data_IF_909643681280
#
_entry.id   IF_909643681280
#
_cell.length_a   1.000
_cell.length_b   1.000
_cell.length_c   1.000
_cell.angle_alpha   90.00
_cell.angle_beta   90.00
_cell.angle_gamma   90.00
#
_symmetry.space_group_name_H-M   'P 1'
#
loop_
_entity.id
_entity.type
_entity.pdbx_description
1 polymer ?
#
# COMPACT_ATOMS: atom_id res chain seq x y z
N UNK A 1 2.16 -6.78 5.08
CA UNK A 1 2.59 -5.55 4.42
C UNK A 1 3.54 -5.11 5.06
N UNK A 2 3.46 -4.87 6.59
CA UNK A 2 5.08 -4.42 7.11
C UNK A 2 6.44 -5.05 6.89
N UNK A 3 6.37 -6.81 6.62
CA UNK A 3 7.89 -6.97 5.96
C UNK A 3 8.02 -7.03 4.34
N UNK A 4 6.50 -6.84 3.97
CA UNK A 4 6.81 -6.74 2.21
C UNK A 4 7.54 -4.75 2.32
N UNK A 5 7.16 -4.02 3.08
CA UNK A 5 7.84 -2.88 3.22
C UNK A 5 9.16 -3.00 3.26
N UNK A 6 9.43 -3.38 4.36
CA UNK A 6 10.83 -3.36 4.63
C UNK A 6 11.98 -4.17 3.61
N UNK A 7 10.92 -5.55 3.41
CA UNK A 7 12.33 -5.97 2.55
C UNK A 7 12.33 -5.06 0.70
N UNK A 8 11.67 -4.00 0.50
CA UNK A 8 11.64 -3.43 -0.23
C UNK A 8 12.48 -2.09 -0.20
N UNK A 9 12.89 -1.97 1.16
CA UNK A 9 13.95 -0.96 1.85
C UNK A 9 12.75 0.61 2.07
N UNK A 10 11.60 0.34 2.20
CA UNK A 10 10.69 1.05 2.76
C UNK A 10 10.89 1.03 4.46
N UNK A 11 11.35 2.36 5.32
CA UNK A 11 10.89 2.15 6.75
C UNK A 11 9.06 2.13 6.99
N UNK A 12 9.60 0.65 7.50
CA UNK A 12 7.91 0.12 7.20
C UNK A 12 7.34 -0.16 8.79
N UNK A 13 6.35 0.62 9.16
CA UNK A 13 6.11 0.89 10.20
C UNK A 13 4.26 0.39 10.67
N UNK A 14 3.51 0.16 11.60
CA UNK A 14 2.11 -0.22 12.12
C UNK A 14 2.04 0.76 13.21
N UNK A 15 0.80 1.99 12.84
CA UNK A 15 0.87 3.13 13.37
C UNK A 15 -0.06 2.79 14.50
N UNK A 16 -1.19 1.77 14.08
CA UNK A 16 -2.15 0.99 14.80
C UNK A 16 -1.83 0.62 15.92
N UNK A 17 -0.49 -0.18 15.85
CA UNK A 17 0.21 -0.60 16.84
C UNK A 17 0.94 -0.23 17.82
N UNK A 18 1.96 0.43 16.76
CA UNK A 18 3.26 1.34 18.09
C UNK A 18 2.26 2.48 18.89
N UNK A 19 1.38 3.29 17.87
CA UNK A 19 0.79 4.41 18.73
C UNK A 19 -0.56 3.98 18.80
N UNK A 20 -1.56 3.10 18.91
CA UNK A 20 -2.75 2.93 19.29
C UNK A 20 -3.55 3.59 18.56
N UNK A 21 -3.32 4.36 17.27
CA UNK A 21 -4.05 5.38 16.05
C UNK A 21 -3.16 5.33 14.77
N UNK A 22 -3.93 5.72 14.08
CA UNK A 22 -3.16 5.58 12.59
C UNK A 22 -3.60 4.25 11.37
N UNK A 23 -3.02 4.36 10.57
CA UNK A 23 -3.25 3.58 9.33
C UNK A 23 -2.51 2.00 10.13
N UNK A 24 -3.31 0.64 9.17
CA UNK A 24 -2.71 -0.33 9.70
C UNK A 24 -1.46 -0.99 9.26
N UNK A 25 -0.89 -0.11 8.55
CA UNK A 25 0.40 -0.24 8.03
C UNK A 25 0.59 1.58 6.87
N UNK A 26 2.32 1.91 7.27
CA UNK A 26 2.60 3.05 6.30
C UNK A 26 4.16 2.48 5.93
N UNK A 27 4.35 3.00 5.05
CA UNK A 27 5.55 3.15 4.73
C UNK A 27 5.85 4.07 4.05
N UNK A 28 7.49 4.54 4.49
CA UNK A 28 7.73 6.17 4.16
C UNK A 28 9.30 5.53 3.04
N UNK A 29 9.24 5.87 2.22
CA UNK A 29 10.44 5.76 0.45
C UNK A 29 11.30 6.82 0.99
N UNK A 30 12.16 7.46 0.14
CA UNK A 30 13.15 8.21 -0.06
C UNK A 30 12.59 9.50 -0.57
N UNK A 31 12.88 10.40 -0.69
CA UNK A 31 11.99 11.73 -1.05
C UNK A 31 10.74 12.21 -0.33
N UNK A 32 10.61 11.94 0.59
CA UNK A 32 9.27 11.54 1.43
C UNK A 32 8.01 10.73 0.43
N UNK A 33 8.38 9.97 -0.04
CA UNK A 33 7.41 8.79 -0.38
C UNK A 33 6.47 8.43 0.50
N UNK A 34 5.47 8.47 0.57
CA UNK A 34 4.57 7.47 1.70
C UNK A 34 3.43 6.31 0.86
N UNK A 35 3.16 5.42 1.59
CA UNK A 35 2.65 4.72 1.24
C UNK A 35 1.66 4.46 2.34
N UNK A 36 0.31 4.58 2.19
CA UNK A 36 -0.35 4.49 4.00
C UNK A 36 -1.56 3.27 3.15
N UNK A 37 -1.82 2.72 4.25
CA UNK A 37 -2.83 1.22 3.81
C UNK A 37 -3.44 1.02 4.95
N UNK A 38 -4.75 0.92 4.74
CA UNK A 38 -5.93 0.42 5.35
C UNK A 38 -6.33 -0.96 4.78
N UNK A 39 -6.21 -2.01 5.70
CA UNK A 39 -6.54 -3.25 5.32
C UNK A 39 -8.00 -3.68 6.20
N UNK A 40 -8.96 -4.31 5.31
CA UNK A 40 -10.07 -4.71 5.95
C UNK A 40 -9.97 -6.11 5.55
N UNK A 41 -9.79 -6.87 6.41
CA UNK A 41 -9.04 -8.71 6.23
C UNK A 41 -10.34 -9.29 7.13
N UNK A 42 -11.44 -8.34 7.35
CA UNK A 42 -12.43 -9.51 7.94
C UNK A 42 -13.52 -9.43 7.49
N UNK A 43 -13.47 -8.57 6.58
CA UNK A 43 -15.09 -8.46 5.69
C UNK A 43 -14.88 -9.84 4.44
N UNK A 44 -15.98 -10.44 4.91
CA UNK A 44 -16.48 -11.29 3.40
C UNK A 44 -15.98 -10.75 2.32
N UNK A 45 -15.57 -12.11 1.80
CA UNK A 45 -15.10 -11.93 0.25
C UNK A 45 -15.88 -11.45 -0.69
N UNK A 46 -17.44 -12.14 -0.45
CA UNK A 46 -18.47 -11.60 -2.00
C UNK A 46 -19.09 -10.16 -1.35
N UNK A 47 -18.33 -9.61 -0.64
CA UNK A 47 -19.00 -7.88 -0.28
C UNK A 47 -18.92 -7.12 -1.17
N UNK A 48 -20.56 -6.33 -1.40
CA UNK A 48 -20.96 -5.76 -2.97
C UNK A 48 -19.91 -4.06 -3.00
N UNK A 49 -20.38 -3.74 -1.48
CA UNK A 49 -19.77 -2.26 -1.50
C UNK A 49 -19.23 -1.68 -0.42
N UNK A 50 -18.32 -1.27 -0.76
CA UNK A 50 -17.65 -0.15 0.61
C UNK A 50 -19.24 1.15 1.06
N UNK A 51 -18.38 0.76 2.02
CA UNK A 51 -19.53 1.61 2.78
C UNK A 51 -19.28 2.95 3.77
N UNK A 52 -19.78 3.40 4.34
CA UNK A 52 -19.26 5.08 5.17
C UNK A 52 -18.25 4.44 6.21
N UNK A 53 -18.55 3.32 7.15
CA UNK A 53 -17.93 3.29 8.12
C UNK A 53 -16.81 2.73 7.69
N UNK A 54 -16.56 2.39 6.48
CA UNK A 54 -14.90 2.01 5.72
C UNK A 54 -14.21 3.27 5.60
N UNK A 55 -14.74 3.91 4.59
CA UNK A 55 -15.04 5.50 4.13
C UNK A 55 -13.84 6.14 5.35
N UNK A 56 -14.75 6.44 6.52
CA UNK A 56 -14.54 7.15 7.48
C UNK A 56 -13.63 6.28 8.42
N UNK A 57 -12.92 5.60 7.97
CA UNK A 57 -11.90 5.22 8.76
C UNK A 57 -10.66 5.22 8.27
N UNK A 58 -10.91 5.05 6.78
CA UNK A 58 -9.59 5.87 5.56
C UNK A 58 -9.63 7.63 5.81
N UNK A 59 -10.87 8.33 5.96
CA UNK A 59 -10.18 9.47 5.94
C UNK A 59 -9.89 9.99 7.36
N UNK A 60 -10.42 9.26 8.72
CA UNK A 60 -9.25 9.46 9.69
C UNK A 60 -7.55 9.21 9.82
N UNK A 61 -7.78 8.19 8.86
CA UNK A 61 -5.85 7.98 8.86
C UNK A 61 -5.36 8.39 7.95
N UNK A 62 -5.98 9.12 6.92
CA UNK A 62 -5.71 10.44 6.21
C UNK A 62 -5.44 11.87 6.99
N UNK A 63 -6.07 12.00 7.84
CA UNK A 63 -6.14 13.24 8.78
C UNK A 63 -5.30 13.14 9.95
N UNK A 64 -5.23 12.08 10.60
CA UNK A 64 -3.69 11.39 11.26
C UNK A 64 -2.60 11.70 10.70
N UNK A 65 -2.48 11.18 9.06
CA UNK A 65 -1.22 11.47 8.69
C UNK A 65 -0.53 12.95 8.69
N UNK A 66 -2.05 13.77 7.69
CA UNK A 66 -1.87 14.92 7.99
C UNK A 66 -0.92 15.65 9.43
N UNK A 67 -2.04 15.28 10.36
CA UNK A 67 -1.10 15.93 11.58
C UNK A 67 -0.12 15.94 12.24
N UNK A 68 0.35 14.62 12.16
CA UNK A 68 1.74 14.06 12.31
C UNK A 68 3.02 14.39 11.87
N UNK A 69 2.57 14.18 10.37
CA UNK A 69 3.33 14.55 9.36
C UNK A 69 3.34 15.73 8.47
N UNK A 70 4.50 16.52 8.12
CA UNK A 70 3.96 17.92 7.00
C UNK A 70 3.65 17.99 5.72
N UNK A 71 2.91 19.04 5.47
CA UNK A 71 2.19 19.06 4.31
C UNK A 71 2.56 18.81 2.95
N UNK A 72 4.02 18.42 2.86
CA UNK A 72 5.09 18.38 1.61
C UNK A 72 5.24 17.32 1.55
N UNK A 73 4.28 16.35 1.62
CA UNK A 73 4.50 14.74 0.83
C UNK A 73 3.74 14.13 0.15
N UNK A 74 4.32 13.02 -0.69
CA UNK A 74 3.86 12.52 -1.91
C UNK A 74 3.36 11.11 -1.04
N UNK A 75 1.86 10.88 -0.41
CA UNK A 75 1.06 10.09 0.08
C UNK A 75 0.19 9.58 -0.72
N UNK A 76 0.23 8.09 -1.27
CA UNK A 76 -0.25 7.06 -1.80
C UNK A 76 -1.51 6.54 -0.63
N UNK A 77 -2.51 6.66 -1.00
CA UNK A 77 -3.41 5.71 -0.13
C UNK A 77 -4.18 4.78 -0.86
N UNK A 78 -4.05 3.49 0.31
CA UNK A 78 -4.49 2.28 -0.28
C UNK A 78 -5.53 1.62 0.64
N UNK A 79 -6.81 1.41 0.18
CA UNK A 79 -7.98 0.35 1.15
C UNK A 79 -8.23 -0.64 0.27
N UNK A 80 -7.14 -1.70 1.47
CA UNK A 80 -7.39 -3.30 0.69
C UNK A 80 -8.41 -3.81 1.25
N UNK A 81 -9.83 -4.26 0.37
CA UNK A 81 -11.12 -4.22 0.69
C UNK A 81 -10.72 -5.61 -0.52
N UNK A 82 -12.06 -6.24 -0.57
CA UNK A 82 -12.59 -7.28 -2.10
C UNK A 82 -13.38 -6.64 -3.07
N UNK A 83 -13.68 -5.68 -2.56
CA UNK A 83 -14.58 -4.74 -3.85
C UNK A 83 -14.24 -3.22 -3.87
N UNK A 84 -14.46 -2.63 -4.97
CA UNK A 84 -14.26 -1.60 -5.39
C UNK A 84 -15.61 -0.41 -5.53
N UNK A 85 -16.67 -0.76 -5.29
CA UNK A 85 -18.02 -0.32 -5.33
C UNK A 85 -17.94 0.51 -4.17
N UNK A 86 -18.26 1.74 -4.44
CA UNK A 86 -18.12 3.02 -3.43
C UNK A 86 -19.90 3.15 -3.34
N UNK A 87 -20.59 3.16 -2.20
CA UNK A 87 -21.86 3.44 -1.54
C UNK A 87 -21.94 5.28 -1.97
N UNK A 88 -22.99 5.34 -2.08
CA UNK A 88 -23.55 6.77 -2.94
C UNK A 88 -23.43 7.42 -1.94
N UNK A 89 -23.31 7.44 -0.71
CA UNK A 89 -23.69 7.79 0.81
C UNK A 89 -21.84 8.11 1.38
N UNK A 90 -21.25 7.63 0.72
CA UNK A 90 -19.84 7.92 1.15
C UNK A 90 -18.75 8.40 0.45
N UNK A 91 -17.93 9.36 0.87
CA UNK A 91 -16.51 9.78 0.11
C UNK A 91 -15.22 10.21 0.64
N UNK A 92 -14.40 9.63 -0.08
CA UNK A 92 -12.99 9.87 0.68
C UNK A 92 -12.58 11.38 0.36
N UNK A 93 -12.05 11.91 0.97
CA UNK A 93 -11.30 13.09 1.22
C UNK A 93 -10.73 13.41 0.31
N UNK A 94 -9.68 12.53 0.37
CA UNK A 94 -8.11 12.03 -0.80
C UNK A 94 -8.67 11.20 -2.09
N UNK A 95 -7.80 11.36 -2.98
CA UNK A 95 -7.44 10.50 -3.19
C UNK A 95 -7.07 8.86 -2.81
N UNK A 96 -7.55 7.78 -2.94
CA UNK A 96 -7.30 6.61 -2.24
C UNK A 96 -7.72 5.58 -3.07
N UNK A 97 -6.73 4.70 -3.57
CA UNK A 97 -6.90 3.43 -4.64
C UNK A 97 -7.51 2.23 -4.03
N UNK A 98 -7.99 1.60 -4.21
CA UNK A 98 -8.15 -0.04 -4.15
C UNK A 98 -7.27 -1.08 -4.32
N UNK A 99 -6.73 -1.89 -3.34
CA UNK A 99 -6.37 -2.83 -3.77
C UNK A 99 -7.15 -4.45 -2.87
N UNK A 100 -7.34 -4.96 -4.56
CA UNK A 100 -8.08 -6.50 -4.43
C UNK A 100 -7.29 -7.47 -4.36
N UNK A 101 -7.77 -8.83 -3.81
CA UNK A 101 -7.67 -9.58 -3.48
C UNK A 101 -6.43 -10.69 -5.00
N UNK A 102 -6.99 -9.52 -6.32
CA UNK A 102 -6.36 -9.90 -7.09
C UNK A 102 -4.59 -9.43 -7.41
N UNK A 103 -4.83 -8.00 -7.06
CA UNK A 103 -3.24 -7.10 -6.64
C UNK A 103 -2.49 -7.60 -5.94
N UNK A 104 -2.77 -8.31 -4.44
CA UNK A 104 -2.44 -8.89 -3.11
C UNK A 104 -2.00 -10.06 -3.80
N UNK A 105 -2.37 -10.44 -4.94
CA UNK A 105 -1.75 -11.69 -5.52
C UNK A 105 -0.46 -11.71 -6.49
N UNK A 106 -0.98 -10.86 -6.94
CA UNK A 106 -0.15 -10.22 -7.96
C UNK A 106 1.12 -9.94 -6.96
N UNK A 107 1.06 -8.54 -6.06
CA UNK A 107 2.34 -8.42 -5.48
C UNK A 107 3.15 -9.73 -4.87
N UNK A 108 2.15 -10.39 -4.22
CA UNK A 108 2.75 -11.04 -3.58
C UNK A 108 3.84 -12.58 -4.69
N UNK A 109 3.22 -12.41 -5.80
CA UNK A 109 3.94 -13.46 -6.76
C UNK A 109 4.51 -12.78 -7.36
N UNK A 110 5.32 -11.27 -7.34
CA UNK A 110 6.38 -10.59 -8.04
C UNK A 110 6.97 -10.33 -6.86
N UNK A 111 6.67 -10.26 -5.75
CA UNK A 111 7.99 -10.25 -4.00
C UNK A 111 8.33 -11.72 -4.42
N UNK A 112 7.57 -12.82 -4.32
CA UNK A 112 8.53 -14.35 -4.41
C UNK A 112 9.08 -14.18 -5.20
N UNK A 113 9.10 -13.70 -6.92
CA UNK A 113 10.17 -13.78 -7.77
C UNK A 113 10.97 -12.97 -8.13
N UNK A 114 11.45 -11.61 -6.88
CA UNK A 114 12.33 -10.60 -6.47
C UNK A 114 13.35 -11.47 -5.77
N UNK A 115 12.90 -12.08 -4.75
CA UNK A 115 13.76 -12.71 -3.98
C UNK A 115 14.13 -14.40 -4.05
N UNK A 116 13.50 -14.90 -5.00
CA UNK A 116 14.36 -15.84 -5.84
C UNK A 116 15.33 -15.15 -6.48
N UNK A 117 15.08 -14.44 -7.46
CA UNK A 117 16.24 -14.07 -7.87
C UNK A 117 17.31 -13.29 -7.16
N UNK A 118 17.33 -12.14 -6.01
CA UNK A 118 18.25 -11.96 -5.48
C UNK A 118 18.99 -13.28 -4.79
N UNK A 119 18.21 -14.08 -5.19
CA UNK A 119 19.41 -15.71 -4.05
C UNK A 119 20.48 -15.92 -5.08
N UNK A 120 19.97 -15.57 -6.65
CA UNK A 120 21.24 -15.79 -7.39
C UNK A 120 22.77 -14.71 -6.93
N UNK A 121 22.26 -14.09 -6.12
CA UNK A 121 23.69 -12.82 -6.37
C UNK A 121 24.47 -12.99 -4.69
N UNK A 122 25.35 -12.68 -4.24
CA UNK A 122 25.85 -12.45 -2.84
C UNK A 122 25.33 -11.56 -2.50
N UNK A 123 24.85 -11.06 -1.53
CA UNK A 123 23.84 -9.77 -1.30
C UNK A 123 25.08 -9.19 -0.64
N UNK A 124 26.49 -9.23 -0.26
CA UNK A 124 27.48 -8.27 -0.30
C UNK A 124 27.54 -7.78 -1.60
N UNK A 125 27.66 -8.24 -2.77
CA UNK A 125 27.90 -7.78 -4.07
C UNK A 125 26.96 -7.50 -4.99
N UNK A 126 25.80 -7.25 -4.93
CA UNK A 126 25.03 -6.29 -5.42
C UNK A 126 24.99 -5.02 -5.32
N UNK A 127 25.18 -4.17 -6.26
CA UNK A 127 25.05 -2.81 -6.37
C UNK A 127 23.78 -1.96 -6.51
N UNK A 128 23.80 -1.15 -6.22
CA UNK A 128 22.23 -0.27 -6.26
C UNK A 128 21.64 -0.14 -7.48
N UNK A 129 22.33 -0.55 -8.79
CA UNK A 129 22.04 -0.41 -10.15
C UNK A 129 21.59 -1.85 -10.47
N UNK A 130 21.71 -2.88 -10.21
CA UNK A 130 21.67 -4.11 -10.12
C UNK A 130 20.08 -4.38 -9.23
N UNK A 131 20.13 -3.78 -7.71
CA UNK A 131 19.03 -3.77 -7.40
C UNK A 131 17.89 -2.85 -7.86
N UNK A 132 18.09 -2.06 -8.68
CA UNK A 132 16.90 -1.20 -9.19
C UNK A 132 16.72 -2.09 -10.48
N UNK A 133 17.54 -2.54 -11.32
CA UNK A 133 16.74 -3.48 -12.47
C UNK A 133 15.86 -4.63 -12.41
N UNK A 134 16.76 -5.31 -11.17
CA UNK A 134 15.55 -6.00 -10.18
C UNK A 134 14.07 -5.83 -9.69
N UNK A 135 14.04 -4.66 -9.21
CA UNK A 135 13.39 -3.68 -8.75
C UNK A 135 12.10 -3.64 -9.80
N UNK A 136 12.74 -2.65 -10.94
CA UNK A 136 11.71 -2.67 -12.47
C UNK A 136 11.57 -4.18 -12.53
N UNK A 137 12.53 -4.97 -13.00
CA UNK A 137 12.28 -6.36 -13.85
C UNK A 137 10.95 -6.71 -12.88
N UNK A 138 10.89 -6.95 -12.04
CA UNK A 138 9.61 -7.70 -10.98
C UNK A 138 8.85 -6.72 -10.58
N UNK A 139 8.51 -5.63 -11.15
CA UNK A 139 7.52 -4.62 -11.05
C UNK A 139 7.36 -4.11 -9.65
N UNK A 140 8.40 -3.58 -8.87
CA UNK A 140 8.23 -3.35 -7.57
C UNK A 140 9.05 -2.33 -7.06
N UNK A 141 9.61 -1.84 -8.28
CA UNK A 141 9.73 0.16 -7.91
C UNK A 141 8.65 0.68 -7.87
N UNK A 142 8.73 1.97 -7.08
CA UNK A 142 7.90 3.29 -6.78
C UNK A 142 6.67 3.08 -7.71
N UNK A 143 7.38 3.46 -8.79
CA UNK A 143 6.42 3.69 -10.19
C UNK A 143 4.86 2.46 -10.51
N UNK A 144 5.72 1.49 -10.29
CA UNK A 144 4.62 -0.16 -10.40
C UNK A 144 4.00 -0.21 -8.77
N UNK A 145 4.24 -0.10 -7.96
CA UNK A 145 3.42 0.33 -6.48
C UNK A 145 2.55 0.96 -6.86
N UNK A 146 2.61 2.10 -7.23
CA UNK A 146 1.31 3.09 -7.24
C UNK A 146 0.22 2.62 -8.18
N UNK A 147 0.72 2.02 -9.00
CA UNK A 147 -0.65 1.62 -10.10
C UNK A 147 -0.46 0.37 -10.69
N UNK A 148 0.38 -0.77 -10.53
CA UNK A 148 -0.40 -2.27 -11.07
C UNK A 148 -0.53 -2.52 -10.25
N UNK A 149 -0.84 -2.54 -8.89
CA UNK A 149 -1.35 -3.51 -7.53
C UNK A 149 -2.89 -2.86 -7.22
N UNK A 150 -3.35 -1.89 -7.33
CA UNK A 150 -4.24 -0.88 -7.79
C UNK A 150 -5.35 -0.57 -8.65
N UNK A 151 -6.53 -0.39 -8.06
CA UNK A 151 -7.69 0.42 -9.32
C UNK A 151 -8.41 1.56 -8.68
N UNK A 152 -8.71 2.24 -9.37
CA UNK A 152 -9.86 3.37 -8.93
C UNK A 152 -11.38 2.59 -7.90
N UNK A 153 -12.07 3.49 -7.38
CA UNK A 153 -13.07 2.85 -6.42
C UNK A 153 -14.13 2.83 -8.20
N UNK A 154 -15.40 2.77 -7.54
CA UNK A 154 -16.38 3.40 -8.94
C UNK A 154 -17.64 3.46 -7.75
N UNK A 155 -17.78 4.88 -7.81
CA UNK A 155 -18.97 5.30 -7.40
C UNK A 155 -20.66 4.73 -8.07
N UNK A 156 -21.46 4.15 -7.09
CA UNK A 156 -22.36 3.54 -7.78
C UNK A 156 -23.12 5.02 -8.19
#
# INVERSE_FOLDING_TARGET
MQDVGTLLGFMSDRPDKSFGTGPDNLWCGIKNEYFLFECKSEVKKDRKHINKHEVGQMNNHCAWFEKTYDDEKNVNRFLIIPTKNLTNEADFTHEVKIIRERGLRLLKKNVRRFINNLHKYYLSEIDNATLEELLEEHHLNISHLRKEYCESYKKL
#
